data_IF_875318990018
#
_entry.id   IF_875318990018
#
_cell.length_a   1.000
_cell.length_b   1.000
_cell.length_c   1.000
_cell.angle_alpha   90.00
_cell.angle_beta   90.00
_cell.angle_gamma   90.00
#
_symmetry.space_group_name_H-M   'P 1'
#
loop_
_entity.id
_entity.type
_entity.pdbx_description
1 polymer ?
#
# COMPACT_ATOMS: atom_id res chain seq x y z
N UNK A 1 -25.66 7.38 23.08
CA UNK A 1 -24.49 7.28 23.92
C UNK A 1 -24.73 6.67 25.18
N UNK A 2 -23.93 5.25 25.61
CA UNK A 2 -24.17 4.79 27.13
C UNK A 2 -24.54 6.13 28.25
N UNK A 3 -25.39 5.45 28.70
CA UNK A 3 -25.45 6.37 30.32
C UNK A 3 -24.48 5.72 31.09
N UNK A 4 -23.91 7.02 31.92
CA UNK A 4 -22.77 6.23 32.90
C UNK A 4 -22.90 4.96 33.60
N UNK A 5 -24.70 4.83 34.13
CA UNK A 5 -25.49 3.93 34.99
C UNK A 5 -25.00 2.07 33.88
N UNK A 6 -25.01 2.43 33.16
CA UNK A 6 -25.16 1.37 31.74
C UNK A 6 -23.82 0.74 31.33
N UNK A 7 -22.68 1.77 31.52
CA UNK A 7 -21.31 1.10 31.29
C UNK A 7 -20.59 0.04 31.36
N UNK A 8 -20.01 -0.79 31.28
CA UNK A 8 -19.46 -2.35 31.51
C UNK A 8 -18.35 -1.68 32.53
N UNK A 9 -18.15 -2.43 34.09
CA UNK A 9 -16.83 -1.57 34.58
C UNK A 9 -15.91 -2.48 33.49
N UNK A 10 -15.76 -3.19 32.76
CA UNK A 10 -14.27 -3.88 32.00
C UNK A 10 -13.80 -3.03 31.42
N UNK A 11 -14.20 -2.11 30.85
CA UNK A 11 -13.63 -0.37 29.90
C UNK A 11 -12.73 0.29 31.02
N UNK A 12 -13.15 -0.03 32.42
CA UNK A 12 -12.04 0.77 33.56
C UNK A 12 -10.77 -0.45 33.83
N UNK A 13 -11.05 -2.06 32.94
CA UNK A 13 -9.82 -2.74 33.06
C UNK A 13 -8.57 -2.33 32.13
N UNK A 14 -7.26 -2.00 32.25
CA UNK A 14 -6.10 -1.75 31.39
C UNK A 14 -5.66 -2.93 30.54
N UNK A 15 -5.85 -4.19 31.63
CA UNK A 15 -5.92 -5.55 30.45
C UNK A 15 -7.10 -5.80 29.54
N UNK A 16 -7.33 -5.46 29.87
CA UNK A 16 -8.70 -5.75 28.67
C UNK A 16 -8.49 -4.89 27.76
N UNK A 17 -8.20 -3.72 27.49
CA UNK A 17 -7.54 -3.38 26.43
C UNK A 17 -6.29 -4.07 25.53
N UNK A 18 -5.47 -4.19 26.62
CA UNK A 18 -4.06 -5.07 25.59
C UNK A 18 -4.39 -6.18 25.17
N UNK A 19 -5.23 -7.15 25.75
CA UNK A 19 -5.68 -8.13 25.23
C UNK A 19 -6.26 -8.09 24.02
N UNK A 20 -7.82 -7.17 24.31
CA UNK A 20 -8.16 -6.67 22.51
C UNK A 20 -7.32 -6.20 21.80
N UNK A 21 -6.18 -5.50 21.93
CA UNK A 21 -5.33 -5.21 21.10
C UNK A 21 -4.43 -5.93 20.16
N UNK A 22 -3.83 -6.85 21.08
CA UNK A 22 -3.35 -8.55 20.81
C UNK A 22 -4.34 -9.38 19.73
N UNK A 23 -5.45 -9.31 20.45
CA UNK A 23 -6.47 -10.35 19.88
C UNK A 23 -6.63 -9.72 18.37
N UNK A 24 -6.88 -8.42 18.34
CA UNK A 24 -7.17 -7.69 16.96
C UNK A 24 -5.92 -7.70 16.04
N UNK A 25 -4.71 -7.85 16.29
CA UNK A 25 -3.75 -7.73 15.85
C UNK A 25 -3.19 -8.85 15.02
N UNK A 26 -4.21 -10.00 15.97
CA UNK A 26 -3.68 -11.36 15.14
C UNK A 26 -4.64 -11.99 14.43
N UNK A 27 -5.82 -11.42 14.78
CA UNK A 27 -6.77 -11.75 13.43
C UNK A 27 -6.04 -10.63 12.22
N UNK A 28 -5.57 -10.07 12.30
CA UNK A 28 -5.36 -8.98 10.84
C UNK A 28 -4.20 -9.59 10.58
N UNK A 29 -3.63 -10.10 11.20
CA UNK A 29 -2.54 -10.52 10.52
C UNK A 29 -2.92 -12.13 9.75
N UNK A 30 -3.37 -12.84 10.74
CA UNK A 30 -4.26 -13.99 9.79
C UNK A 30 -4.64 -13.57 8.55
N UNK A 31 -5.59 -12.23 8.74
CA UNK A 31 -6.54 -12.48 7.48
C UNK A 31 -5.82 -11.98 5.88
N UNK A 32 -4.59 -11.05 6.18
CA UNK A 32 -3.53 -10.92 5.32
C UNK A 32 -2.70 -11.74 4.97
N UNK A 33 -2.23 -12.81 5.92
CA UNK A 33 -1.45 -13.86 5.76
C UNK A 33 -0.11 -13.34 6.01
N UNK A 34 0.33 -12.82 7.36
CA UNK A 34 1.18 -12.62 8.08
C UNK A 34 1.40 -13.19 9.70
N UNK A 35 0.21 -13.87 9.42
CA UNK A 35 0.37 -14.84 10.71
C UNK A 35 1.58 -16.15 10.52
N UNK A 36 2.40 -16.29 11.08
CA UNK A 36 3.20 -17.75 10.72
C UNK A 36 4.23 -17.94 12.55
N UNK A 37 4.10 -19.32 12.06
CA UNK A 37 4.50 -19.96 13.52
C UNK A 37 6.00 -19.26 13.77
N UNK A 38 6.50 -18.70 14.91
CA UNK A 38 7.93 -17.98 15.00
C UNK A 38 9.17 -18.58 14.44
N UNK A 39 8.72 -20.03 14.24
CA UNK A 39 10.42 -20.59 13.21
C UNK A 39 10.30 -20.59 11.71
N UNK A 40 9.06 -20.45 11.62
CA UNK A 40 8.58 -20.61 10.16
C UNK A 40 9.28 -18.75 9.77
N UNK A 41 8.49 -17.79 10.20
CA UNK A 41 8.91 -16.60 10.11
C UNK A 41 9.90 -16.36 10.14
N UNK A 42 10.85 -16.61 11.24
CA UNK A 42 12.55 -16.65 11.19
C UNK A 42 13.12 -16.95 9.99
N UNK A 43 12.92 -18.46 9.59
CA UNK A 43 13.48 -19.19 8.15
C UNK A 43 13.15 -18.05 7.09
N UNK A 44 11.89 -17.82 7.11
CA UNK A 44 11.64 -16.91 5.90
C UNK A 44 12.32 -15.79 5.69
N UNK A 45 11.92 -15.01 7.16
CA UNK A 45 13.33 -13.96 6.99
C UNK A 45 14.41 -13.91 7.05
N UNK A 46 15.23 -14.70 7.07
CA UNK A 46 16.28 -14.58 6.94
C UNK A 46 16.61 -15.12 5.50
N UNK A 47 15.90 -15.42 4.85
CA UNK A 47 15.82 -15.37 2.67
C UNK A 47 15.35 -14.45 2.27
N UNK A 48 14.87 -13.21 3.02
CA UNK A 48 14.29 -12.14 2.04
C UNK A 48 15.55 -11.30 2.06
N UNK A 49 15.40 -10.46 0.78
CA UNK A 49 15.72 -9.55 0.34
C UNK A 49 16.03 -7.96 1.54
N UNK A 50 16.83 -7.62 1.55
CA UNK A 50 16.53 -6.42 2.17
C UNK A 50 15.11 -5.38 2.05
N UNK A 51 15.03 -5.04 0.57
CA UNK A 51 13.93 -4.39 0.38
C UNK A 51 12.39 -5.78 0.64
N UNK A 52 12.45 -6.50 0.57
CA UNK A 52 11.58 -7.56 1.28
C UNK A 52 11.33 -7.67 2.70
N UNK A 53 12.20 -7.35 3.22
CA UNK A 53 12.33 -7.16 5.14
C UNK A 53 11.75 -5.69 4.72
N UNK A 54 11.85 -5.13 4.44
CA UNK A 54 11.42 -3.27 4.57
C UNK A 54 9.82 -3.54 4.37
N UNK A 55 9.56 -4.16 3.23
CA UNK A 55 8.09 -4.38 2.72
C UNK A 55 7.55 -5.08 3.42
N UNK A 56 7.88 -6.19 4.58
CA UNK A 56 6.98 -6.87 5.54
C UNK A 56 7.28 -6.08 6.80
N UNK A 57 8.14 -5.17 7.19
CA UNK A 57 8.20 -4.15 8.26
C UNK A 57 7.36 -3.23 8.12
N UNK A 58 6.88 -2.75 6.95
CA UNK A 58 6.25 -1.92 6.51
C UNK A 58 4.48 -2.14 6.60
N UNK A 59 4.07 -3.70 6.21
CA UNK A 59 2.76 -4.08 6.09
C UNK A 59 2.74 -4.20 8.11
N UNK A 60 3.63 -5.00 8.35
CA UNK A 60 3.42 -5.08 9.83
C UNK A 60 2.99 -3.93 10.59
N UNK A 61 3.69 -2.94 10.49
CA UNK A 61 3.91 -1.58 11.45
C UNK A 61 2.32 -0.96 10.87
N UNK A 62 1.51 -1.05 9.70
CA UNK A 62 0.34 -0.72 9.19
C UNK A 62 -0.68 -1.30 9.90
N UNK A 63 -0.55 -2.59 10.17
CA UNK A 63 -1.74 -3.39 10.98
C UNK A 63 -1.35 -2.47 12.62
N UNK A 64 -0.35 -2.73 13.37
CA UNK A 64 -0.59 -2.29 14.59
C UNK A 64 -0.48 -0.74 14.79
N UNK A 65 -0.14 0.11 14.24
CA UNK A 65 -0.79 1.78 14.24
C UNK A 65 -2.24 1.47 14.02
N UNK A 66 -2.89 0.73 12.80
CA UNK A 66 -3.85 1.24 12.61
C UNK A 66 -5.16 0.75 13.86
N UNK A 67 -4.48 -0.65 14.39
CA UNK A 67 -5.31 -1.54 15.55
C UNK A 67 -5.27 -0.37 16.83
N UNK A 68 -4.08 0.04 16.94
CA UNK A 68 -3.82 1.01 17.83
C UNK A 68 -4.65 2.37 18.00
N UNK A 69 -4.08 2.96 16.72
CA UNK A 69 -5.15 4.03 16.53
C UNK A 69 -6.85 3.81 16.95
N UNK A 70 -7.68 2.91 16.48
CA UNK A 70 -8.74 2.11 16.32
C UNK A 70 -9.12 2.12 18.50
N UNK A 71 -8.01 1.55 19.12
CA UNK A 71 -8.11 0.98 19.66
C UNK A 71 -8.30 2.41 21.00
N UNK A 72 -7.30 2.91 20.99
CA UNK A 72 -7.47 4.46 21.24
C UNK A 72 -9.05 5.43 21.18
N UNK A 73 -9.33 5.39 19.80
CA UNK A 73 -10.70 5.73 19.48
C UNK A 73 -11.78 5.62 20.44
N UNK A 74 -11.21 3.98 20.05
CA UNK A 74 -12.50 3.12 20.94
C UNK A 74 -12.37 3.42 22.62
N UNK A 75 -11.31 3.76 23.09
CA UNK A 75 -11.01 3.94 24.44
C UNK A 75 -11.67 5.08 25.15
N UNK A 76 -11.47 6.21 23.90
CA UNK A 76 -12.36 7.54 24.16
C UNK A 76 -13.24 7.37 24.16
N UNK A 77 -14.20 6.61 23.19
CA UNK A 77 -15.80 6.54 22.82
C UNK A 77 -16.19 5.85 23.97
N UNK A 78 -15.70 4.84 24.99
CA UNK A 78 -16.35 3.97 26.04
C UNK A 78 -15.76 4.79 27.07
N UNK A 79 -15.40 6.32 27.62
CA UNK A 79 -15.46 7.10 28.04
C UNK A 79 -14.03 6.44 29.32
N UNK A 80 -12.95 5.65 29.04
CA UNK A 80 -12.13 5.38 29.48
C UNK A 80 -11.01 6.49 30.13
N UNK A 81 -10.72 6.01 31.30
CA UNK A 81 -9.79 7.07 32.04
C UNK A 81 -8.72 7.61 31.19
N UNK A 82 -8.68 8.97 31.49
CA UNK A 82 -7.66 9.57 30.26
C UNK A 82 -5.78 8.89 30.73
N UNK A 83 -5.95 8.87 32.33
CA UNK A 83 -4.67 8.27 32.30
C UNK A 83 -4.51 7.03 32.09
N UNK A 84 -5.39 6.00 31.86
CA UNK A 84 -5.12 4.69 30.88
C UNK A 84 -5.14 4.71 29.90
N UNK A 85 -5.89 5.58 28.94
CA UNK A 85 -5.43 5.76 27.83
C UNK A 85 -4.18 6.06 27.43
N UNK A 86 -3.60 7.04 27.86
CA UNK A 86 -1.89 7.38 28.04
C UNK A 86 -1.21 5.92 28.34
N UNK A 87 -1.83 5.46 29.79
CA UNK A 87 -0.53 4.41 30.12
C UNK A 87 -1.04 2.85 28.93
N UNK A 88 -2.17 2.67 28.41
CA UNK A 88 -2.13 1.74 27.38
C UNK A 88 -1.19 1.85 26.11
N UNK A 89 -1.55 3.20 26.15
CA UNK A 89 -1.50 3.25 24.52
C UNK A 89 0.38 3.75 24.29
N UNK A 90 0.88 4.25 25.32
CA UNK A 90 1.99 4.73 25.12
C UNK A 90 3.11 3.09 25.75
N UNK A 91 2.00 1.68 26.34
CA UNK A 91 2.84 0.86 26.84
C UNK A 91 2.68 -0.44 25.12
N UNK A 92 1.50 0.15 24.72
CA UNK A 92 1.44 -0.83 23.35
C UNK A 92 2.27 0.22 22.30
N UNK A 93 2.63 1.33 22.19
CA UNK A 93 3.49 1.99 20.64
C UNK A 93 4.57 1.62 21.65
N UNK A 94 5.26 1.39 22.83
CA UNK A 94 6.75 1.11 22.65
C UNK A 94 6.92 -0.63 22.62
N UNK A 95 6.07 -0.90 23.25
CA UNK A 95 6.09 -2.76 22.61
C UNK A 95 6.04 -2.88 21.38
N UNK A 96 5.12 -2.41 19.99
CA UNK A 96 5.22 -2.10 18.64
C UNK A 96 6.30 -2.13 17.76
N UNK A 97 7.14 -0.96 18.45
CA UNK A 97 8.25 -0.84 17.95
C UNK A 97 8.37 -0.08 16.40
N UNK A 98 7.12 0.50 16.14
CA UNK A 98 6.67 1.39 14.88
C UNK A 98 7.67 1.92 13.87
N UNK A 99 7.85 1.94 12.72
CA UNK A 99 8.93 3.04 12.26
C UNK A 99 8.21 4.51 12.52
N UNK A 100 9.11 5.40 12.38
CA UNK A 100 9.09 6.81 12.92
C UNK A 100 7.86 7.23 12.13
N UNK A 101 7.26 7.47 11.48
CA UNK A 101 5.92 8.23 10.54
C UNK A 101 4.66 7.20 11.25
N UNK A 102 4.91 6.28 11.97
CA UNK A 102 3.71 5.81 12.45
C UNK A 102 3.80 5.99 14.10
N UNK A 103 5.08 6.05 14.57
CA UNK A 103 4.95 6.26 16.04
C UNK A 103 4.93 7.25 16.23
N UNK A 104 4.83 8.31 15.41
CA UNK A 104 4.84 10.44 15.18
C UNK A 104 3.23 10.26 15.70
N UNK A 105 2.48 9.68 14.25
CA UNK A 105 0.96 9.63 14.47
C UNK A 105 0.00 9.35 15.29
N UNK A 106 0.70 8.25 15.97
CA UNK A 106 -0.23 7.67 17.58
C UNK A 106 0.12 8.24 18.63
N UNK A 107 1.77 8.91 18.83
CA UNK A 107 2.05 9.83 19.55
C UNK A 107 1.15 11.42 19.40
N UNK A 108 0.80 11.62 18.59
CA UNK A 108 0.76 13.16 18.48
C UNK A 108 -0.75 13.09 18.81
N UNK A 109 -1.97 11.14 18.39
CA UNK A 109 -2.83 11.16 18.63
C UNK A 109 -3.30 11.63 20.65
N UNK A 110 -2.25 10.51 20.81
CA UNK A 110 -1.96 10.67 22.40
C UNK A 110 -2.44 11.83 23.23
N UNK A 111 -1.42 12.45 22.62
CA UNK A 111 -1.25 13.79 22.91
C UNK A 111 -2.41 14.57 22.85
N UNK A 112 -3.31 15.02 22.03
CA UNK A 112 -4.23 15.37 22.09
C UNK A 112 -5.38 14.44 22.87
N UNK A 113 -4.96 13.35 24.03
CA UNK A 113 -6.50 12.50 24.42
C UNK A 113 -6.79 13.61 25.54
N UNK A 114 -6.20 14.71 25.61
CA UNK A 114 -6.68 15.59 27.23
C UNK A 114 -8.34 16.07 26.67
N UNK A 115 -8.50 16.43 25.26
CA UNK A 115 -9.37 17.33 24.60
C UNK A 115 -10.43 16.32 24.16
N UNK A 116 -10.04 14.95 23.43
CA UNK A 116 -11.17 14.37 22.69
C UNK A 116 -12.62 13.53 23.24
N UNK A 117 -13.59 13.32 22.63
CA UNK A 117 -15.05 12.65 23.73
C UNK A 117 -15.35 12.21 23.25
N UNK A 118 -16.26 11.10 23.33
CA UNK A 118 -17.02 9.80 22.28
C UNK A 118 -16.52 9.69 21.21
N UNK A 119 -17.22 10.06 20.07
CA UNK A 119 -16.81 10.36 18.53
C UNK A 119 -15.94 11.32 17.84
N UNK A 120 -15.09 11.73 18.68
CA UNK A 120 -13.78 12.59 18.24
C UNK A 120 -12.71 12.45 17.12
N UNK A 121 -12.72 10.79 17.37
CA UNK A 121 -11.70 9.96 16.52
C UNK A 121 -12.17 9.39 15.16
N UNK A 122 -11.91 9.61 14.34
CA UNK A 122 -11.97 8.86 12.97
C UNK A 122 -11.39 7.10 13.21
N UNK A 123 -12.47 6.66 12.70
CA UNK A 123 -11.99 5.07 12.58
C UNK A 123 -11.03 5.11 11.14
N UNK A 124 -9.77 4.31 11.57
CA UNK A 124 -9.22 4.18 9.97
C UNK A 124 -9.91 2.36 9.67
N UNK A 125 -10.06 2.06 8.60
CA UNK A 125 -10.11 0.90 7.73
C UNK A 125 -9.25 0.13 8.05
N UNK A 126 -10.05 -1.39 8.80
CA UNK A 126 -8.71 -2.69 9.10
C UNK A 126 -8.09 -2.31 7.79
N UNK A 127 -6.99 -3.20 7.83
CA UNK A 127 -5.87 -3.38 6.80
C UNK A 127 -6.67 -4.27 5.58
N UNK A 128 -7.02 -5.60 6.16
CA UNK A 128 -8.22 -6.41 5.58
C UNK A 128 -9.37 -5.92 4.47
N UNK A 129 -9.69 -4.01 5.11
CA UNK A 129 -10.41 -3.46 4.48
C UNK A 129 -10.33 -2.28 3.93
N UNK A 130 -8.92 -2.13 4.02
CA UNK A 130 -8.35 -0.76 3.67
C UNK A 130 -8.27 -0.63 1.73
N UNK A 131 -8.67 0.35 1.47
CA UNK A 131 -8.18 1.33 0.37
C UNK A 131 -6.70 0.70 -0.13
N UNK A 132 -6.20 0.50 0.50
CA UNK A 132 -4.46 -0.39 0.60
C UNK A 132 -4.88 -1.90 0.18
N UNK A 133 -4.35 -1.90 -1.03
CA UNK A 133 -4.88 -3.66 -1.65
C UNK A 133 -3.09 -4.55 -1.58
N UNK A 134 -2.49 -3.99 -2.07
CA UNK A 134 -1.42 -5.00 -2.36
C UNK A 134 0.37 -4.04 -2.43
N UNK A 135 1.20 -4.54 -2.36
CA UNK A 135 2.58 -3.64 -1.90
C UNK A 135 3.57 -4.77 -2.69
N UNK A 136 4.66 -4.07 -3.68
CA UNK A 136 5.53 -4.82 -4.44
C UNK A 136 7.19 -4.06 -4.02
N UNK A 137 7.96 -4.58 -3.74
CA UNK A 137 9.48 -4.19 -4.14
C UNK A 137 9.40 -4.16 -5.55
N UNK A 138 10.06 -2.78 -6.21
CA UNK A 138 10.37 -2.84 -7.95
C UNK A 138 11.69 -1.94 -7.45
N UNK A 139 12.50 -2.20 -8.62
CA UNK A 139 13.47 -1.20 -9.11
C UNK A 139 13.08 -0.83 -10.35
N UNK A 140 13.26 0.58 -10.56
CA UNK A 140 13.40 1.62 -11.13
C UNK A 140 14.57 1.23 -12.18
N UNK A 141 14.96 1.73 -13.48
CA UNK A 141 16.25 1.80 -13.51
C UNK A 141 16.47 3.01 -13.78
N UNK A 142 17.99 3.69 -13.38
CA UNK A 142 18.19 4.86 -13.21
C UNK A 142 19.12 5.12 -14.26
N UNK A 143 19.53 6.01 -15.38
CA UNK A 143 20.51 6.31 -16.48
C UNK A 143 21.86 6.25 -16.12
N UNK A 144 22.02 6.53 -14.96
CA UNK A 144 22.92 7.66 -14.07
C UNK A 144 23.49 6.79 -12.95
N UNK A 145 23.03 5.77 -12.13
CA UNK A 145 23.67 5.08 -11.26
C UNK A 145 23.21 3.41 -10.78
N UNK A 146 23.87 2.59 -10.17
CA UNK A 146 24.44 1.33 -10.17
C UNK A 146 24.38 0.53 -9.01
N UNK A 147 23.45 0.26 -8.43
CA UNK A 147 21.85 -0.73 -8.58
C UNK A 147 21.01 0.22 -8.87
N UNK A 148 20.02 0.86 -9.91
CA UNK A 148 18.66 1.08 -9.52
C UNK A 148 17.89 1.35 -8.49
N UNK A 149 17.03 2.48 -7.85
CA UNK A 149 16.75 2.95 -6.45
C UNK A 149 15.61 1.71 -6.34
N UNK A 150 15.86 1.10 -5.17
CA UNK A 150 14.48 0.06 -4.62
C UNK A 150 13.48 0.79 -4.31
N UNK A 151 12.28 0.33 -4.49
CA UNK A 151 11.28 1.05 -3.84
C UNK A 151 10.44 0.19 -3.61
N UNK A 152 8.89 0.98 -2.66
CA UNK A 152 8.06 -0.32 -2.58
C UNK A 152 6.88 0.28 -3.42
N UNK A 153 6.20 0.11 -4.53
CA UNK A 153 5.48 0.14 -4.77
C UNK A 153 3.82 -0.29 -4.00
N UNK A 154 3.18 0.55 -3.67
CA UNK A 154 1.76 0.35 -3.16
C UNK A 154 1.01 0.57 -3.98
N UNK A 155 -0.43 -0.33 -4.02
CA UNK A 155 -1.67 -0.11 -4.75
C UNK A 155 -2.65 0.39 -4.01
N UNK A 156 -3.20 1.08 -4.11
CA UNK A 156 -4.74 1.59 -3.86
C UNK A 156 -5.74 1.43 -4.25
N UNK A 157 -6.84 1.65 -3.96
CA UNK A 157 -8.42 1.96 -5.04
C UNK A 157 -8.04 2.94 -6.09
N UNK A 158 -7.55 3.92 -6.40
CA UNK A 158 -8.00 4.86 -6.88
C UNK A 158 -6.41 5.20 -7.68
N UNK A 159 -5.01 4.79 -6.55
CA UNK A 159 -3.98 5.51 -6.85
C UNK A 159 -2.94 4.70 -6.67
N UNK A 160 -1.76 4.57 -6.64
CA UNK A 160 -0.65 3.84 -6.56
C UNK A 160 0.98 4.72 -5.73
N UNK A 161 1.53 4.58 -5.08
CA UNK A 161 2.34 5.46 -4.29
C UNK A 161 3.97 4.70 -4.81
N UNK A 162 4.56 5.28 -4.70
CA UNK A 162 6.28 5.02 -4.43
C UNK A 162 6.42 5.25 -2.99
N UNK A 163 7.22 4.49 -2.41
CA UNK A 163 7.57 4.66 -0.77
C UNK A 163 9.34 4.26 -1.06
N UNK A 164 10.32 4.55 -1.00
CA UNK A 164 11.67 4.45 -0.19
C UNK A 164 11.70 3.56 0.57
N UNK A 165 12.87 2.76 0.70
CA UNK A 165 13.10 1.83 1.81
C UNK A 165 13.42 2.46 3.28
N UNK A 166 13.50 3.77 3.42
CA UNK A 166 13.34 4.71 4.50
C UNK A 166 11.60 4.75 4.98
N UNK A 167 11.19 4.61 3.96
CA UNK A 167 9.74 4.80 4.44
C UNK A 167 8.98 6.25 4.15
N UNK A 168 9.90 7.26 3.20
CA UNK A 168 9.57 8.67 2.72
C UNK A 168 8.67 8.32 1.66
N UNK A 169 7.90 8.80 1.56
CA UNK A 169 6.92 8.90 0.09
C UNK A 169 7.55 9.37 -0.92
N UNK A 170 7.83 9.00 -2.25
CA UNK A 170 8.43 9.40 -3.38
C UNK A 170 7.28 10.39 -3.67
N UNK A 171 6.66 9.55 -4.65
CA UNK A 171 5.52 9.82 -5.35
C UNK A 171 4.31 9.26 -5.52
N UNK A 172 2.88 9.83 -5.44
CA UNK A 172 1.57 9.44 -5.49
C UNK A 172 0.91 9.41 -7.08
N UNK A 173 0.53 8.20 -7.64
CA UNK A 173 0.30 8.38 -8.95
C UNK A 173 -0.83 7.89 -8.96
N UNK A 174 -2.40 9.10 -10.05
CA UNK A 174 -3.61 8.41 -9.34
C UNK A 174 -3.93 6.97 -11.03
N UNK A 175 -4.13 5.86 -10.78
CA UNK A 175 -4.92 5.47 -11.56
C UNK A 175 -5.64 5.40 -12.97
N UNK A 176 -5.97 6.58 -12.65
CA UNK A 176 -6.71 7.14 -13.68
C UNK A 176 -6.32 7.62 -14.83
N UNK A 177 -4.72 8.05 -14.47
CA UNK A 177 -3.86 8.22 -15.30
C UNK A 177 -3.60 7.04 -16.15
N UNK A 178 -3.23 5.97 -16.08
CA UNK A 178 -2.85 4.77 -16.45
C UNK A 178 -3.51 4.58 -17.68
N UNK A 179 -2.84 4.23 -18.91
CA UNK A 179 -3.43 4.18 -20.05
C UNK A 179 -3.35 2.44 -20.45
N UNK A 180 -2.03 2.31 -19.97
CA UNK A 180 -1.89 0.45 -19.95
C UNK A 180 -0.66 0.68 -19.45
N UNK A 181 -0.54 -1.16 -19.34
CA UNK A 181 0.29 -1.69 -18.61
C UNK A 181 0.43 -3.02 -19.10
N UNK A 182 2.19 -3.20 -19.40
CA UNK A 182 2.82 -4.48 -19.96
C UNK A 182 3.63 -4.84 -18.81
N UNK A 183 3.82 -6.23 -19.14
CA UNK A 183 3.97 -7.17 -18.20
C UNK A 183 5.37 -7.95 -19.39
N UNK A 184 6.51 -7.91 -18.68
CA UNK A 184 7.40 -9.68 -19.18
C UNK A 184 7.84 -10.17 -18.81
N UNK A 185 6.93 -11.36 -18.30
CA UNK A 185 7.39 -12.26 -17.00
C UNK A 185 8.77 -12.58 -17.04
N UNK A 186 9.26 -13.20 -17.68
CA UNK A 186 10.25 -13.87 -18.07
C UNK A 186 11.85 -13.05 -17.93
N UNK A 187 11.75 -11.84 -17.63
CA UNK A 187 12.43 -10.39 -17.45
C UNK A 187 11.81 -10.04 -16.20
N UNK A 188 10.90 -10.39 -15.21
CA UNK A 188 10.52 -9.76 -13.93
C UNK A 188 10.30 -8.17 -14.58
N UNK A 189 10.05 -7.67 -15.64
CA UNK A 189 9.46 -6.14 -16.19
C UNK A 189 8.49 -5.91 -16.38
N UNK A 190 7.92 -4.99 -15.75
CA UNK A 190 6.86 -3.87 -16.03
C UNK A 190 6.72 -2.92 -16.59
N UNK A 191 6.28 -2.44 -17.61
CA UNK A 191 6.08 -0.80 -17.95
C UNK A 191 4.58 -0.31 -17.88
N UNK A 192 4.95 0.82 -17.08
CA UNK A 192 2.87 1.75 -16.59
C UNK A 192 3.24 2.81 -17.86
N UNK A 193 1.89 2.83 -18.84
CA UNK A 193 1.69 4.07 -19.61
C UNK A 193 1.29 4.90 -19.12
N UNK A 194 1.26 5.89 -18.94
CA UNK A 194 0.95 6.78 -18.04
C UNK A 194 0.48 8.30 -19.00
N UNK A 195 -1.02 8.85 -18.76
CA UNK A 195 -0.58 10.22 -19.79
C UNK A 195 -0.64 10.87 -18.38
N UNK A 196 0.34 11.78 -19.00
CA UNK A 196 0.67 13.64 -18.37
C UNK A 196 0.48 14.62 -19.40
N UNK A 197 -0.76 15.48 -19.08
CA UNK A 197 -0.97 16.21 -20.08
C UNK A 197 -1.32 15.70 -21.53
N UNK A 198 -1.18 16.31 -22.17
CA UNK A 198 -1.20 15.67 -23.62
C UNK A 198 -0.17 14.32 -24.18
N UNK A 199 0.91 14.33 -23.36
CA UNK A 199 2.00 13.27 -23.70
C UNK A 199 1.57 11.78 -22.60
N UNK A 200 2.15 10.84 -23.24
CA UNK A 200 2.03 9.56 -22.80
C UNK A 200 3.66 9.12 -22.33
N UNK A 201 4.09 8.97 -21.12
CA UNK A 201 4.76 8.35 -20.34
C UNK A 201 5.28 7.01 -19.92
N UNK A 202 6.52 6.61 -20.06
CA UNK A 202 6.22 5.36 -20.09
C UNK A 202 7.30 5.16 -18.92
N UNK A 203 7.10 4.12 -17.70
CA UNK A 203 7.89 3.95 -16.58
C UNK A 203 8.17 2.42 -16.81
N UNK A 204 9.39 1.76 -16.96
CA UNK A 204 9.79 0.58 -16.67
C UNK A 204 10.64 0.43 -15.40
N UNK A 205 9.86 -0.41 -14.74
CA UNK A 205 10.42 -1.22 -13.55
C UNK A 205 10.51 -3.00 -13.30
N UNK A 206 11.32 -3.06 -12.39
CA UNK A 206 11.89 -4.81 -12.65
C UNK A 206 11.06 -5.10 -10.98
N UNK A 207 10.39 -6.22 -10.96
CA UNK A 207 9.74 -7.00 -9.98
C UNK A 207 9.70 -8.40 -9.94
N UNK A 208 10.39 -8.62 -9.01
CA UNK A 208 10.17 -10.21 -8.80
C UNK A 208 8.89 -10.88 -8.83
N UNK A 209 7.58 -10.21 -8.09
CA UNK A 209 6.19 -10.91 -8.46
C UNK A 209 4.98 -9.86 -9.54
N UNK A 210 6.17 -9.66 -10.62
CA UNK A 210 5.64 -8.62 -11.90
C UNK A 210 4.13 -9.39 -12.37
N UNK A 211 3.67 -10.55 -12.25
CA UNK A 211 2.41 -11.06 -12.66
C UNK A 211 1.36 -10.56 -11.70
N UNK A 212 1.82 -11.09 -10.15
CA UNK A 212 1.07 -10.48 -9.24
C UNK A 212 0.71 -8.50 -9.16
N UNK A 213 2.14 -8.08 -9.47
CA UNK A 213 1.93 -6.24 -9.54
C UNK A 213 0.44 -6.32 -11.18
N UNK A 214 1.02 -6.54 -12.12
CA UNK A 214 0.15 -7.07 -13.36
C UNK A 214 -1.40 -7.09 -12.98
N UNK A 215 -1.79 -8.58 -12.67
CA UNK A 215 -3.12 -8.55 -11.73
C UNK A 215 -3.72 -7.40 -10.94
N UNK A 216 -2.60 -6.97 -10.14
CA UNK A 216 -3.10 -6.42 -9.03
C UNK A 216 -3.15 -4.85 -9.70
N UNK A 217 -2.73 -4.33 -10.53
CA UNK A 217 -3.56 -2.95 -11.30
C UNK A 217 -4.20 -3.43 -11.74
N UNK A 218 -4.56 -4.70 -12.82
CA UNK A 218 -6.06 -4.82 -13.48
C UNK A 218 -7.19 -4.81 -12.88
N UNK A 219 -7.10 -5.62 -11.35
CA UNK A 219 -8.39 -5.36 -10.87
C UNK A 219 -8.47 -3.97 -9.70
N UNK A 220 -7.34 -3.33 -9.78
CA UNK A 220 -7.92 -1.83 -9.51
C UNK A 220 -8.84 -1.22 -10.15
N UNK A 221 -8.15 -1.16 -11.32
CA UNK A 221 -8.76 -0.45 -12.76
C UNK A 221 -9.88 -1.19 -12.41
N UNK A 222 -10.21 -2.20 -12.63
CA UNK A 222 -11.58 -3.04 -12.65
C UNK A 222 -12.51 -2.01 -11.58
N UNK A 223 -11.95 -1.87 -10.45
CA UNK A 223 -12.98 -1.62 -9.60
C UNK A 223 -13.32 0.55 -9.43
N UNK A 224 -12.10 0.80 -10.62
CA UNK A 224 -12.76 1.94 -11.04
C UNK A 224 -13.37 2.12 -11.82
N UNK A 225 -14.11 0.68 -12.64
CA UNK A 225 -14.89 1.02 -13.66
C UNK A 225 -14.03 1.30 -15.23
N UNK A 226 -13.00 0.73 -15.19
CA UNK A 226 -12.06 1.01 -16.07
C UNK A 226 -11.90 -0.51 -17.10
N UNK A 227 -12.26 -0.55 -18.20
CA UNK A 227 -12.50 -1.80 -18.46
C UNK A 227 -10.94 -2.07 -19.56
N UNK A 228 -10.67 -3.62 -19.61
CA UNK A 228 -9.45 -3.78 -19.72
C UNK A 228 -9.02 -4.69 -21.18
N UNK A 229 -8.82 -4.54 -21.93
CA UNK A 229 -8.77 -5.07 -22.93
C UNK A 229 -7.34 -5.82 -23.49
N UNK A 230 -6.93 -6.54 -23.44
CA UNK A 230 -5.71 -7.15 -23.91
C UNK A 230 -5.14 -6.17 -26.19
N UNK A 231 -3.55 -6.19 -25.53
CA UNK A 231 -3.02 -5.61 -26.73
C UNK A 231 -2.44 -6.70 -27.22
N UNK A 232 -2.71 -6.93 -28.65
CA UNK A 232 -1.76 -7.66 -29.76
C UNK A 232 -0.67 -7.86 -29.70
N UNK A 233 0.10 -6.79 -29.60
CA UNK A 233 1.54 -6.67 -30.48
C UNK A 233 1.94 -5.54 -28.90
N UNK A 234 2.22 -5.82 -27.24
CA UNK A 234 1.99 -4.40 -26.50
C UNK A 234 3.71 -3.72 -26.78
N UNK A 235 4.54 -4.50 -27.25
CA UNK A 235 5.97 -3.27 -27.20
C UNK A 235 5.36 -2.31 -28.29
N UNK A 236 4.92 -2.82 -29.57
CA UNK A 236 4.48 -2.34 -30.90
C UNK A 236 3.52 -0.81 -30.33
N UNK A 237 2.62 -0.84 -29.27
CA UNK A 237 1.58 -0.54 -28.79
C UNK A 237 2.79 0.87 -27.72
N UNK A 238 3.36 0.25 -26.94
CA UNK A 238 4.12 1.45 -26.10
C UNK A 238 4.92 2.50 -27.11
N UNK A 239 5.61 1.54 -28.08
CA UNK A 239 6.07 2.14 -29.01
C UNK A 239 5.47 3.52 -29.84
N UNK A 240 4.55 3.32 -30.06
CA UNK A 240 3.20 4.28 -30.85
C UNK A 240 2.83 5.41 -30.02
N UNK A 241 2.99 5.05 -28.64
CA UNK A 241 2.38 5.67 -27.56
C UNK A 241 3.23 6.84 -27.37
N UNK A 242 4.40 6.65 -26.81
CA UNK A 242 5.35 7.02 -26.40
C UNK A 242 6.30 8.10 -27.53
N UNK A 243 6.45 9.46 -27.28
CA UNK A 243 7.28 9.86 -28.16
C UNK A 243 8.73 9.94 -28.02
N UNK A 244 9.34 9.70 -27.25
CA UNK A 244 11.12 9.18 -27.25
C UNK A 244 10.63 7.60 -26.78
N UNK A 245 10.56 6.95 -27.88
CA UNK A 245 10.81 5.38 -27.27
C UNK A 245 11.84 4.18 -27.99
N UNK A 246 12.83 5.24 -28.20
CA UNK A 246 14.39 4.97 -29.21
C UNK A 246 15.11 3.54 -28.29
N UNK A 247 15.40 4.32 -26.43
CA UNK A 247 16.38 3.68 -25.72
C UNK A 247 15.09 2.49 -25.21
N UNK A 248 13.71 2.39 -25.30
CA UNK A 248 12.65 1.64 -24.80
C UNK A 248 12.82 0.71 -25.44
N UNK A 249 12.57 0.51 -27.07
CA UNK A 249 12.51 -0.16 -28.07
C UNK A 249 13.81 -1.32 -27.99
N UNK A 250 14.74 -1.17 -27.77
CA UNK A 250 15.65 -2.06 -27.78
C UNK A 250 16.37 -2.43 -26.51
N UNK A 251 15.49 -1.84 -25.10
CA UNK A 251 15.20 -2.68 -24.15
C UNK A 251 14.44 -3.39 -23.93
N UNK A 252 13.75 -3.13 -24.39
CA UNK A 252 12.13 -4.19 -24.35
C UNK A 252 11.62 -5.42 -25.31
N UNK A 253 12.42 -5.43 -26.47
CA UNK A 253 12.30 -6.39 -27.12
C UNK A 253 13.29 -7.58 -27.22
N UNK A 254 14.22 -7.08 -26.98
CA UNK A 254 15.38 -8.39 -26.06
C UNK A 254 14.79 -8.81 -24.47
N UNK A 255 13.61 -8.48 -23.79
CA UNK A 255 13.42 -9.10 -22.69
C UNK A 255 12.15 -10.03 -22.77
N UNK A 256 11.79 -10.23 -24.26
CA UNK A 256 11.24 -11.59 -24.28
C UNK A 256 9.64 -11.42 -24.68
N UNK A 257 8.86 -12.40 -24.52
CA UNK A 257 6.96 -12.37 -24.70
C UNK A 257 6.80 -11.49 -23.55
N UNK A 258 5.91 -9.82 -24.53
CA UNK A 258 5.21 -9.45 -23.65
C UNK A 258 3.97 -9.62 -23.49
N UNK A 259 2.80 -9.55 -22.63
CA UNK A 259 1.65 -9.26 -22.59
C UNK A 259 0.98 -7.60 -22.31
N UNK A 260 0.23 -7.56 -22.59
CA UNK A 260 -0.95 -6.14 -22.21
C UNK A 260 -1.97 -6.19 -22.29
N UNK A 261 -2.47 -5.02 -21.09
CA UNK A 261 -3.49 -4.40 -20.99
C UNK A 261 -3.71 -3.03 -21.52
N UNK A 262 -4.51 -2.76 -22.10
CA UNK A 262 -5.45 -1.26 -22.32
C UNK A 262 -6.42 -0.76 -21.22
N UNK A 263 -6.50 0.24 -20.91
CA UNK A 263 -7.74 0.60 -20.20
C UNK A 263 -8.52 1.65 -20.35
N UNK A 264 -9.97 1.74 -20.46
CA UNK A 264 -10.68 2.84 -20.81
C UNK A 264 -11.86 2.64 -20.17
N UNK A 265 -12.47 3.38 -19.89
CA UNK A 265 -13.98 3.84 -19.63
C UNK A 265 -14.52 4.74 -20.09
N UNK A 266 -15.72 4.24 -20.37
CA UNK A 266 -16.96 4.96 -21.08
C UNK A 266 -17.39 6.34 -20.82
N UNK A 267 -17.20 6.15 -19.08
CA UNK A 267 -17.97 7.42 -18.21
C UNK A 267 -17.07 8.74 -17.44
N UNK A 268 -15.88 8.29 -17.90
CA UNK A 268 -14.59 9.27 -18.21
C UNK A 268 -14.54 9.42 -20.27
N UNK A 269 -15.09 11.45 -20.38
CA UNK A 269 -14.90 11.66 -21.65
C UNK A 269 -13.49 11.12 -22.25
N UNK A 270 -14.07 10.21 -23.82
CA UNK A 270 -12.65 9.71 -24.30
C UNK A 270 -11.27 10.57 -24.08
N UNK A 271 -10.16 9.92 -23.78
CA UNK A 271 -8.95 10.73 -23.70
C UNK A 271 -8.99 11.51 -24.57
N UNK A 272 -8.28 12.43 -25.09
CA UNK A 272 -8.52 13.25 -26.23
C UNK A 272 -6.77 12.69 -26.42
N UNK A 273 -6.46 11.82 -26.56
CA UNK A 273 -5.09 10.91 -27.48
C UNK A 273 -6.00 11.15 -28.41
N UNK A 274 -6.03 12.31 -29.43
CA UNK A 274 -6.15 12.58 -30.97
C UNK A 274 -5.00 11.99 -31.46
N UNK A 275 -5.71 10.89 -32.65
CA UNK A 275 -4.37 9.84 -32.95
C UNK A 275 -5.51 9.89 -34.46
N UNK A 276 -5.69 10.64 -35.81
CA UNK A 276 -5.95 10.28 -37.21
C UNK A 276 -4.79 10.21 -37.28
#
# INVERSE_FOLDING_TARGET
MIGAKERSRIWDQPQFWEDAFLDAVARERDLIGLDHSPTALLERYSKLSIPERKLWDLKEDRILATVLHNLIAYMVMMKAAKQEIYNVGYRLLGRCRLGSDFSHSISHLLECVAELNGNSIDLIPSMSNSIYQHAFTITIPDPHSDPGNSLILEVYETAYLLRTLGGAIESVRNLANILAIIMIAKAKACVILEVSGDEVNATQMYCKKTKSLFHAIQAAMKRLSYEAKAITNPIQFCMKMVRNADSLQRNLAALGVAEGLEFSNSKFAPRKCAFS
#
